data_IF_451189917685
#
_entry.id   IF_451189917685
#
_cell.length_a   1.000
_cell.length_b   1.000
_cell.length_c   1.000
_cell.angle_alpha   90.00
_cell.angle_beta   90.00
_cell.angle_gamma   90.00
#
_symmetry.space_group_name_H-M   'P 1'
#
loop_
_entity.id
_entity.type
_entity.pdbx_description
1 polymer ?
#
# COMPACT_ATOMS: atom_id res chain seq x y z
N UNK A 1 -15.68 -16.37 -10.85
CA UNK A 1 -15.24 -14.81 -10.56
C UNK A 1 -16.42 -14.01 -10.53
N UNK A 2 -16.53 -12.95 -9.51
CA UNK A 2 -17.67 -12.05 -9.80
C UNK A 2 -16.88 -10.77 -10.41
N UNK A 3 -17.88 -9.55 -10.63
CA UNK A 3 -17.78 -8.61 -11.10
C UNK A 3 -16.42 -7.25 -10.18
N UNK A 4 -16.81 -7.48 -9.44
CA UNK A 4 -15.80 -6.67 -7.95
C UNK A 4 -14.25 -7.15 -8.34
N UNK A 5 -14.17 -8.81 -8.10
CA UNK A 5 -12.83 -9.02 -8.11
C UNK A 5 -12.08 -8.64 -9.71
N UNK A 6 -12.94 -9.12 -11.10
CA UNK A 6 -13.17 -8.62 -12.48
C UNK A 6 -12.16 -7.18 -11.85
N UNK A 7 -12.87 -5.94 -11.65
CA UNK A 7 -12.82 -4.33 -11.55
C UNK A 7 -11.57 -4.41 -10.80
N UNK A 8 -11.76 -4.75 -9.87
CA UNK A 8 -10.35 -5.07 -8.89
C UNK A 8 -9.08 -5.45 -9.68
N UNK A 9 -8.83 -6.37 -10.27
CA UNK A 9 -8.10 -6.70 -11.03
C UNK A 9 -7.72 -5.53 -11.94
N UNK A 10 -8.58 -5.08 -12.71
CA UNK A 10 -8.08 -4.19 -13.99
C UNK A 10 -7.82 -3.15 -13.03
N UNK A 11 -8.24 -2.30 -11.70
CA UNK A 11 -7.30 -1.26 -11.70
C UNK A 11 -6.20 -1.89 -10.87
N UNK A 12 -5.79 -2.97 -10.42
CA UNK A 12 -4.47 -3.23 -9.98
C UNK A 12 -3.42 -3.45 -10.89
N UNK A 13 -3.74 -3.77 -12.52
CA UNK A 13 -3.17 -3.90 -13.28
C UNK A 13 -2.59 -2.64 -13.55
N UNK A 14 -3.99 -1.65 -13.66
CA UNK A 14 -3.59 -0.03 -14.15
C UNK A 14 -2.57 0.61 -12.87
N UNK A 15 -3.20 0.45 -11.89
CA UNK A 15 -2.21 0.87 -10.99
C UNK A 15 -0.67 0.54 -10.45
N UNK A 16 -0.21 -0.99 -10.74
CA UNK A 16 1.01 -1.05 -11.16
C UNK A 16 1.65 -0.78 -11.84
N UNK A 17 1.12 -1.08 -12.95
CA UNK A 17 1.41 0.31 -14.09
C UNK A 17 1.98 1.57 -14.11
N UNK A 18 1.19 2.41 -13.43
CA UNK A 18 1.34 3.92 -13.06
C UNK A 18 2.36 3.55 -12.12
N UNK A 19 2.54 2.95 -11.23
CA UNK A 19 3.62 3.00 -9.85
C UNK A 19 4.90 2.44 -10.29
N UNK A 20 4.68 1.41 -11.31
CA UNK A 20 6.05 1.40 -12.10
C UNK A 20 6.73 2.83 -12.98
N UNK A 21 6.02 3.24 -13.34
CA UNK A 21 6.46 4.09 -14.79
C UNK A 21 6.91 5.68 -13.66
N UNK A 22 5.49 6.28 -13.34
CA UNK A 22 5.63 7.28 -12.48
C UNK A 22 5.87 7.32 -10.98
N UNK A 23 5.61 6.31 -10.28
CA UNK A 23 5.72 5.99 -8.53
C UNK A 23 4.70 6.83 -8.13
N UNK A 24 3.25 7.59 -8.48
CA UNK A 24 2.34 8.29 -7.91
C UNK A 24 1.56 7.69 -8.77
N UNK A 25 0.48 7.16 -8.25
CA UNK A 25 -1.36 6.25 -8.51
C UNK A 25 -2.02 7.33 -8.46
N UNK A 26 -2.89 7.42 -9.22
CA UNK A 26 -4.14 8.45 -9.69
C UNK A 26 -4.88 8.09 -8.66
N UNK A 27 -5.35 9.08 -7.59
CA UNK A 27 -6.41 9.08 -6.92
C UNK A 27 -7.89 8.87 -7.46
N UNK A 28 -7.83 8.53 -8.91
CA UNK A 28 -9.03 7.91 -9.59
C UNK A 28 -9.41 6.64 -9.67
N UNK A 29 -8.07 5.92 -9.00
CA UNK A 29 -8.59 4.62 -9.06
C UNK A 29 -9.54 4.14 -7.64
N UNK A 30 -8.89 4.17 -6.79
CA UNK A 30 -9.37 4.10 -5.26
C UNK A 30 -10.85 4.72 -5.23
N UNK A 31 -11.15 6.03 -5.78
CA UNK A 31 -12.58 6.52 -5.74
C UNK A 31 -13.48 5.56 -7.01
N UNK A 32 -12.97 5.34 -8.17
CA UNK A 32 -13.29 4.87 -9.11
C UNK A 32 -14.16 3.45 -8.49
N UNK A 33 -13.26 2.46 -7.37
CA UNK A 33 -13.77 1.15 -6.71
C UNK A 33 -14.64 1.48 -5.90
N UNK A 34 -14.91 2.70 -5.06
CA UNK A 34 -15.50 3.28 -4.15
C UNK A 34 -17.09 3.04 -4.99
N UNK A 35 -17.56 4.38 -6.33
CA UNK A 35 -18.08 4.03 -6.91
C UNK A 35 -18.47 3.27 -7.58
N UNK A 36 -17.83 2.22 -8.10
CA UNK A 36 -18.77 0.26 -8.70
C UNK A 36 -18.98 -0.49 -7.65
N UNK A 37 -17.66 -0.21 -6.21
CA UNK A 37 -18.58 -0.47 -5.14
C UNK A 37 -20.22 -0.64 -4.44
N UNK A 38 -20.28 0.92 -4.59
CA UNK A 38 -21.56 1.07 -4.31
C UNK A 38 -22.87 0.43 -5.06
N UNK A 39 -22.49 0.78 -5.96
CA UNK A 39 -22.97 0.38 -7.47
C UNK A 39 -23.51 -1.18 -7.38
N UNK A 40 -22.44 -2.28 -7.15
CA UNK A 40 -22.25 -3.54 -7.01
C UNK A 40 -23.26 -4.21 -5.89
N UNK A 41 -22.83 -3.27 -4.29
CA UNK A 41 -23.24 -3.70 -3.61
C UNK A 41 -24.88 -3.60 -3.09
N UNK A 42 -25.25 -2.13 -3.93
CA UNK A 42 -27.00 -2.10 -4.24
C UNK A 42 -27.61 -3.50 -4.64
N UNK A 43 -27.31 -3.95 -5.95
CA UNK A 43 -27.98 -5.01 -6.01
C UNK A 43 -28.12 -6.12 -4.83
N UNK A 44 -27.17 -5.89 -3.43
CA UNK A 44 -27.59 -6.89 -2.42
C UNK A 44 -28.36 -6.24 -1.19
N UNK A 45 -27.92 -4.90 -1.39
CA UNK A 45 -28.50 -4.16 -0.19
C UNK A 45 -30.57 -4.23 -0.63
N UNK A 46 -31.11 -4.53 0.43
CA UNK A 46 -32.52 -4.49 0.64
C UNK A 46 -32.99 -3.37 1.11
N UNK A 47 -31.88 -2.26 2.14
CA UNK A 47 -32.78 -1.19 2.37
C UNK A 47 -32.07 0.00 1.62
N UNK A 48 -32.82 1.00 0.87
CA UNK A 48 -32.95 1.74 -0.08
C UNK A 48 -32.04 2.99 0.84
N UNK A 49 -32.14 2.94 2.31
CA UNK A 49 -31.22 4.44 3.29
C UNK A 49 -30.23 3.91 3.75
N UNK A 50 -29.91 2.68 3.52
CA UNK A 50 -28.01 2.35 3.77
C UNK A 50 -27.67 2.98 2.00
N UNK A 51 -28.27 2.25 0.78
CA UNK A 51 -27.17 2.31 -0.49
C UNK A 51 -27.22 4.76 -0.21
N UNK A 52 -28.52 5.33 -0.09
CA UNK A 52 -28.10 6.91 -0.19
C UNK A 52 -27.22 7.19 0.54
N UNK A 53 -27.36 6.71 2.45
CA UNK A 53 -26.16 7.20 3.02
C UNK A 53 -24.55 6.61 2.78
N UNK A 54 -24.55 5.90 1.75
CA UNK A 54 -23.32 5.19 1.26
C UNK A 54 -22.55 6.49 0.42
N UNK A 55 -23.55 6.20 -0.60
CA UNK A 55 -23.74 7.13 -2.12
C UNK A 55 -23.14 8.67 -1.31
N UNK A 56 -23.99 9.06 -0.41
CA UNK A 56 -23.59 10.54 -0.28
C UNK A 56 -22.17 10.64 0.75
N UNK A 57 -21.81 9.21 1.84
CA UNK A 57 -20.47 9.20 2.11
C UNK A 57 -19.67 9.58 0.95
N UNK A 58 -19.79 9.15 0.00
CA UNK A 58 -18.31 8.54 -1.57
C UNK A 58 -18.70 9.80 -1.99
N UNK A 59 -19.77 10.96 -2.38
CA UNK A 59 -19.93 12.10 -3.02
C UNK A 59 -19.44 12.71 -1.77
N UNK A 60 -18.98 13.20 -0.58
CA UNK A 60 -18.18 13.74 0.17
C UNK A 60 -16.79 13.32 0.03
N UNK A 61 -16.46 11.77 0.04
CA UNK A 61 -14.75 11.67 0.02
C UNK A 61 -14.55 12.26 -1.23
N UNK A 62 -15.25 11.80 -2.40
CA UNK A 62 -14.93 12.26 -3.70
C UNK A 62 -14.32 13.91 -3.68
N UNK A 63 -15.55 14.67 -3.52
CA UNK A 63 -15.41 16.10 -2.87
C UNK A 63 -13.74 16.71 -2.36
N UNK A 64 -13.81 15.70 -1.22
CA UNK A 64 -12.47 16.76 -0.88
C UNK A 64 -11.17 15.97 -0.90
N UNK A 65 -11.19 14.99 -1.80
CA UNK A 65 -10.24 14.37 -2.64
C UNK A 65 -9.92 14.73 -3.79
N UNK A 66 -10.87 15.62 -4.48
CA UNK A 66 -10.66 16.62 -6.10
C UNK A 66 -10.01 18.32 -5.25
N UNK A 67 -10.87 18.51 -4.10
CA UNK A 67 -10.84 19.73 -3.94
C UNK A 67 -10.29 19.91 -2.44
N UNK A 68 -8.45 20.43 -1.82
CA UNK A 68 -7.80 20.39 -1.34
C UNK A 68 -8.54 21.41 0.54
N UNK A 69 -9.43 21.94 -0.38
CA UNK A 69 -10.34 23.18 0.46
C UNK A 69 -10.95 22.69 0.92
N UNK A 70 -11.94 21.43 0.68
CA UNK A 70 -12.52 20.90 1.47
C UNK A 70 -12.07 19.49 2.33
N UNK A 71 -11.01 19.35 2.86
CA UNK A 71 -10.41 18.31 3.62
C UNK A 71 -11.46 17.61 4.51
N UNK A 72 -12.10 18.66 5.10
CA UNK A 72 -13.16 18.25 6.21
C UNK A 72 -13.98 17.57 5.72
N UNK A 73 -14.76 17.47 4.47
CA UNK A 73 -15.82 16.82 4.07
C UNK A 73 -15.26 14.77 3.85
N UNK A 74 -13.71 15.09 4.31
CA UNK A 74 -13.67 13.82 3.99
C UNK A 74 -14.20 12.90 5.37
N UNK A 75 -13.66 13.59 6.51
CA UNK A 75 -14.24 13.10 7.58
C UNK A 75 -15.83 13.04 8.40
N UNK A 76 -16.65 13.77 7.25
CA UNK A 76 -18.14 13.45 7.22
C UNK A 76 -18.05 12.45 6.42
N UNK A 77 -17.52 12.12 4.96
CA UNK A 77 -17.63 10.60 4.73
C UNK A 77 -17.46 9.44 5.38
N UNK A 78 -16.57 9.35 6.35
CA UNK A 78 -15.87 8.21 7.59
C UNK A 78 -17.19 8.64 8.33
N UNK A 79 -17.31 9.31 8.57
CA UNK A 79 -18.20 9.31 9.67
C UNK A 79 -19.64 8.87 9.17
N UNK A 80 -20.47 8.92 7.93
CA UNK A 80 -21.10 8.37 7.53
C UNK A 80 -20.90 6.81 7.13
N UNK A 81 -19.77 6.85 6.97
CA UNK A 81 -19.87 4.89 6.66
C UNK A 81 -19.44 4.43 8.02
N UNK A 82 -19.31 5.32 8.80
CA UNK A 82 -19.77 5.01 10.57
C UNK A 82 -20.39 4.78 11.01
N UNK A 83 -21.63 5.55 10.69
CA UNK A 83 -23.28 5.11 10.92
C UNK A 83 -24.00 4.47 10.53
N UNK A 84 -23.34 4.19 8.72
CA UNK A 84 -23.76 2.87 8.04
C UNK A 84 -23.83 1.40 8.62
N UNK A 85 -22.30 1.40 9.35
CA UNK A 85 -21.99 0.45 10.18
C UNK A 85 -22.52 0.33 11.50
N UNK A 86 -22.86 1.03 12.25
CA UNK A 86 -23.50 1.24 13.75
C UNK A 86 -25.03 0.71 13.52
N UNK A 87 -25.69 1.24 12.67
CA UNK A 87 -26.94 1.55 12.76
C UNK A 87 -27.30 0.41 11.65
N UNK A 88 -26.72 -0.15 10.49
CA UNK A 88 -27.20 -1.15 9.37
C UNK A 88 -26.33 -1.88 9.83
N UNK A 89 -25.34 -2.40 10.36
CA UNK A 89 -24.31 -3.35 9.82
C UNK A 89 -23.84 -3.58 9.13
N UNK A 90 -23.27 -2.47 7.93
CA UNK A 90 -22.78 -2.93 7.04
C UNK A 90 -21.35 -2.53 6.83
N UNK A 91 -21.09 -4.59 6.44
CA UNK A 91 -19.89 -4.85 6.20
C UNK A 91 -18.91 -3.94 5.35
N UNK A 92 -19.70 -3.54 3.96
CA UNK A 92 -18.55 -2.98 3.50
C UNK A 92 -18.03 -1.29 3.88
N UNK A 93 -18.84 -1.28 4.52
CA UNK A 93 -18.73 0.88 5.29
C UNK A 93 -17.52 0.26 6.44
N UNK A 94 -17.77 -1.18 7.33
CA UNK A 94 -16.86 -1.43 8.06
C UNK A 94 -15.07 -2.07 7.31
N UNK A 95 -15.18 -2.59 6.05
CA UNK A 95 -14.10 -3.01 5.69
C UNK A 95 -13.28 -1.56 5.23
N UNK A 96 -14.14 -0.23 4.83
CA UNK A 96 -13.25 0.46 4.52
C UNK A 96 -12.79 1.55 5.72
N UNK A 97 -13.76 1.49 6.84
CA UNK A 97 -12.90 2.19 8.12
C UNK A 97 -11.83 1.55 8.87
N UNK A 98 -11.87 0.44 8.76
CA UNK A 98 -10.53 -0.64 9.11
C UNK A 98 -9.46 -0.43 8.20
N UNK A 99 -9.46 -0.26 6.97
CA UNK A 99 -8.27 -0.18 5.85
C UNK A 99 -7.84 1.11 5.84
N UNK A 100 -8.67 2.12 6.36
CA UNK A 100 -8.53 3.80 6.85
C UNK A 100 -7.29 3.60 7.74
N UNK A 101 -8.08 2.89 8.84
CA UNK A 101 -7.32 2.99 9.59
C UNK A 101 -5.72 2.15 9.64
N UNK A 102 -5.83 1.34 9.26
CA UNK A 102 -4.35 0.30 8.75
C UNK A 102 -3.41 1.32 7.65
N UNK A 103 -4.52 1.96 6.66
CA UNK A 103 -3.57 2.88 5.84
C UNK A 103 -2.87 3.96 6.63
N UNK A 104 -3.53 4.72 7.35
CA UNK A 104 -3.14 5.90 8.19
C UNK A 104 -1.91 5.17 9.02
N UNK A 105 -2.27 3.97 9.69
CA UNK A 105 -1.02 3.47 10.88
C UNK A 105 0.04 3.15 10.08
N UNK A 106 0.22 2.87 8.69
CA UNK A 106 1.19 2.61 7.74
C UNK A 106 1.91 3.35 7.04
N UNK A 107 1.09 4.42 6.86
CA UNK A 107 1.17 5.88 6.22
C UNK A 107 2.35 6.60 7.14
N UNK A 108 1.68 6.67 8.22
CA UNK A 108 2.67 7.20 9.24
C UNK A 108 4.26 6.89 9.81
N UNK A 109 4.10 5.49 10.10
CA UNK A 109 5.17 4.55 10.20
C UNK A 109 5.92 3.86 9.07
N UNK A 110 5.63 4.96 8.00
CA UNK A 110 6.87 5.03 6.95
C UNK A 110 6.88 3.49 6.05
N UNK A 111 5.51 2.93 6.43
CA UNK A 111 5.85 1.30 6.20
C UNK A 111 5.15 1.49 4.46
N UNK A 112 4.62 2.28 4.15
CA UNK A 112 3.80 2.19 2.88
C UNK A 112 3.58 3.83 2.38
N UNK A 113 3.83 3.39 1.10
CA UNK A 113 3.12 4.88 0.34
C UNK A 113 1.31 5.05 0.32
N UNK A 114 1.24 6.28 0.57
CA UNK A 114 -0.12 6.99 0.57
C UNK A 114 -1.15 6.39 -0.38
N UNK A 115 -0.22 6.29 -2.03
CA UNK A 115 -1.24 5.64 -2.75
C UNK A 115 -1.60 4.54 -2.66
N UNK A 116 -0.59 3.33 -2.02
CA UNK A 116 -1.03 2.19 -1.86
C UNK A 116 -1.73 1.91 -1.04
N UNK A 117 -1.98 2.79 0.38
CA UNK A 117 -3.14 2.63 1.32
C UNK A 117 -4.10 3.48 0.73
N UNK A 118 -4.43 3.95 0.05
CA UNK A 118 -5.25 4.53 -0.78
C UNK A 118 -5.87 3.36 -1.57
N UNK A 119 -5.43 2.70 -2.25
CA UNK A 119 -5.61 1.50 -3.01
C UNK A 119 -5.99 0.10 -2.34
N UNK A 120 -5.93 0.30 -1.42
CA UNK A 120 -5.84 -0.69 -0.60
C UNK A 120 -7.76 -0.53 0.64
N UNK A 121 -7.94 0.65 0.36
CA UNK A 121 -8.69 1.40 1.34
C UNK A 121 -10.18 1.09 0.28
N UNK A 122 -10.53 1.19 -1.40
CA UNK A 122 -10.86 1.37 -2.52
C UNK A 122 -11.10 0.19 -2.92
N UNK A 123 -10.59 -0.90 -2.47
CA UNK A 123 -10.13 -2.27 -2.35
C UNK A 123 -11.32 -2.79 -1.17
N UNK A 124 -10.86 -2.58 0.28
CA UNK A 124 -11.21 -3.50 1.06
C UNK A 124 -13.23 -2.97 0.92
N UNK A 125 -13.32 -1.44 0.44
CA UNK A 125 -14.85 -1.51 0.18
C UNK A 125 -15.61 -2.10 -1.00
N UNK A 126 -14.72 -2.15 -2.28
CA UNK A 126 -14.79 -3.36 -3.12
C UNK A 126 -15.68 -4.45 -3.46
N UNK A 127 -14.45 -5.10 -2.39
CA UNK A 127 -14.72 -6.62 -2.50
C UNK A 127 -14.47 -7.31 -1.11
N UNK A 128 -14.53 -6.46 0.10
CA UNK A 128 -14.60 -6.71 1.72
C UNK A 128 -13.29 -6.92 2.11
N UNK A 129 -13.22 -6.32 3.61
CA UNK A 129 -11.86 -7.09 4.29
C UNK A 129 -11.06 -8.27 4.12
N UNK A 130 -12.19 -9.49 4.21
CA UNK A 130 -11.09 -10.65 4.44
C UNK A 130 -10.19 -10.47 3.07
N UNK A 131 -10.80 -10.58 2.05
CA UNK A 131 -10.32 -10.61 0.66
C UNK A 131 -9.13 -9.15 0.37
N UNK A 132 -9.53 -8.36 0.84
CA UNK A 132 -7.95 -6.84 0.90
C UNK A 132 -7.10 -7.46 1.56
N UNK A 133 -7.60 -8.37 2.82
CA UNK A 133 -6.32 -8.48 3.71
C UNK A 133 -5.61 -9.75 2.99
N UNK A 134 -6.08 -10.99 2.75
CA UNK A 134 -5.75 -11.55 2.25
C UNK A 134 -4.17 -11.35 0.88
N UNK A 135 -5.16 -10.47 0.24
CA UNK A 135 -4.47 -9.73 -0.58
C UNK A 135 -2.92 -8.98 -0.34
N UNK A 136 -3.30 -8.46 0.99
CA UNK A 136 -2.25 -7.55 1.51
C UNK A 136 -1.22 -8.49 1.61
N UNK A 137 -1.47 -9.36 2.74
CA UNK A 137 -0.65 -10.11 3.23
C UNK A 137 0.24 -11.40 2.61
N UNK A 138 -0.27 -11.19 1.13
CA UNK A 138 0.39 -12.15 0.05
C UNK A 138 0.81 -11.11 -0.58
N UNK A 139 0.62 -10.01 -0.53
CA UNK A 139 2.30 -8.68 -1.59
C UNK A 139 3.13 -9.08 -0.24
N UNK A 140 2.83 -8.88 0.78
CA UNK A 140 4.02 -8.80 1.60
C UNK A 140 5.03 -9.99 1.64
N UNK A 141 4.60 -10.90 0.90
CA UNK A 141 5.39 -12.12 0.48
C UNK A 141 6.75 -11.63 -0.74
N UNK A 142 6.21 -10.95 -1.48
CA UNK A 142 7.11 -10.27 -2.54
C UNK A 142 8.28 -9.64 -2.19
N UNK A 143 7.92 -8.84 -1.13
CA UNK A 143 9.06 -8.11 -0.22
C UNK A 143 10.01 -8.70 -0.22
N UNK A 144 10.26 -10.00 0.49
CA UNK A 144 10.69 -11.24 0.68
C UNK A 144 12.05 -11.13 -0.75
N UNK A 145 11.61 -11.83 -1.71
CA UNK A 145 12.73 -11.58 -2.88
C UNK A 145 13.12 -10.29 -3.20
N UNK A 146 12.60 -9.25 -3.10
CA UNK A 146 12.85 -8.36 -3.33
C UNK A 146 13.95 -7.75 -2.68
N UNK A 147 14.11 -7.88 -1.54
CA UNK A 147 15.21 -7.68 -0.27
C UNK A 147 16.16 -8.50 -0.83
N UNK A 148 16.14 -9.73 -1.38
CA UNK A 148 17.12 -10.59 -1.64
C UNK A 148 18.03 -10.24 -3.07
N UNK A 149 17.01 -9.84 -3.76
CA UNK A 149 17.67 -9.27 -4.64
C UNK A 149 18.82 -8.08 -4.81
N UNK A 150 18.06 -6.97 -4.07
CA UNK A 150 18.92 -6.27 -3.61
C UNK A 150 20.12 -6.43 -3.00
N UNK A 151 20.10 -6.78 -2.12
CA UNK A 151 21.70 -8.21 -1.31
C UNK A 151 22.70 -8.37 -1.98
N UNK A 152 21.94 -9.36 -3.21
CA UNK A 152 22.94 -9.73 -4.36
C UNK A 152 23.26 -8.56 -4.90
N UNK A 153 22.76 -7.72 -5.42
CA UNK A 153 23.43 -6.52 -6.13
C UNK A 153 23.99 -5.86 -5.38
N UNK A 154 24.23 -5.78 -4.34
CA UNK A 154 25.23 -5.31 -3.13
C UNK A 154 26.24 -6.10 -3.27
N UNK A 155 26.09 -7.51 -2.50
CA UNK A 155 27.15 -7.90 -3.14
C UNK A 155 28.06 -8.29 -4.05
N UNK A 156 26.98 -8.23 -5.33
CA UNK A 156 28.09 -8.08 -6.96
C UNK A 156 28.70 -6.83 -6.74
N UNK A 157 28.59 -5.49 -5.99
CA UNK A 157 29.07 -4.49 -6.28
C UNK A 157 30.09 -4.13 -4.64
N UNK A 158 30.23 -5.10 -4.24
CA UNK A 158 31.13 -5.19 -3.14
C UNK A 158 30.53 -3.90 -1.80
N UNK A 159 29.68 -3.57 -2.43
CA UNK A 159 29.23 -2.56 -1.05
C UNK A 159 29.00 -2.91 0.23
N UNK A 160 29.03 -4.21 0.67
CA UNK A 160 29.30 -4.97 1.73
C UNK A 160 31.22 -4.11 2.58
N UNK A 161 32.14 -4.13 1.40
CA UNK A 161 33.17 -3.54 2.32
C UNK A 161 33.46 -1.92 2.96
N UNK A 162 33.72 -2.51 4.38
CA UNK A 162 33.99 -1.15 5.78
C UNK A 162 32.44 -0.72 5.92
N UNK A 163 31.24 -1.55 5.93
CA UNK A 163 30.58 -1.43 6.67
C UNK A 163 30.52 -1.99 8.07
N UNK A 164 30.02 -1.40 8.81
CA UNK A 164 29.68 -1.88 9.99
C UNK A 164 28.83 -3.11 10.33
N UNK A 165 29.02 -3.89 11.36
CA UNK A 165 28.23 -5.03 11.70
C UNK A 165 26.68 -4.68 11.92
N UNK A 166 26.70 -3.51 12.47
CA UNK A 166 25.42 -2.32 13.10
C UNK A 166 24.14 -2.70 11.39
N UNK A 167 25.18 -2.39 10.45
CA UNK A 167 24.93 -1.68 8.99
C UNK A 167 24.81 -2.79 8.08
N UNK A 168 24.69 -4.30 8.68
CA UNK A 168 24.39 -5.10 7.55
C UNK A 168 23.10 -5.14 7.03
N UNK A 169 22.01 -4.96 7.87
CA UNK A 169 20.48 -4.81 7.42
C UNK A 169 20.97 -3.97 5.97
N UNK A 170 20.90 -2.80 5.91
CA UNK A 170 21.29 -1.67 4.90
C UNK A 170 21.41 -2.56 3.48
N UNK A 171 22.06 -3.84 3.73
CA UNK A 171 22.83 -4.70 2.40
C UNK A 171 21.39 -5.48 1.54
N UNK A 172 20.30 -5.58 2.79
CA UNK A 172 18.62 -6.21 1.65
C UNK A 172 17.75 -5.11 1.50
N UNK A 173 18.36 -3.68 2.21
CA UNK A 173 16.73 -2.45 2.39
C UNK A 173 17.42 -1.53 1.52
N UNK A 174 18.45 -1.52 1.55
CA UNK A 174 18.95 0.10 0.67
C UNK A 174 20.10 -0.30 -0.47
N UNK A 175 20.38 0.48 -1.62
CA UNK A 175 21.28 0.30 -2.36
C UNK A 175 22.47 1.61 -2.34
N UNK A 176 23.76 1.30 -2.70
CA UNK A 176 24.56 1.95 -2.62
C UNK A 176 25.08 2.72 -4.07
N UNK A 177 24.55 4.26 -4.26
CA UNK A 177 24.77 4.98 -5.38
C UNK A 177 25.81 6.41 -4.70
N UNK A 178 26.20 6.94 -5.94
CA UNK A 178 26.77 8.11 -5.81
C UNK A 178 25.83 9.18 -5.76
N UNK A 179 26.16 10.14 -5.03
CA UNK A 179 24.68 11.18 -4.81
C UNK A 179 23.79 12.24 -5.72
N UNK A 180 24.78 12.23 -7.07
CA UNK A 180 24.01 13.08 -8.48
C UNK A 180 23.88 12.15 -8.62
N UNK A 181 23.39 10.31 -8.52
CA UNK A 181 22.52 9.59 -9.25
C UNK A 181 21.29 8.90 -8.28
N UNK A 182 21.16 9.91 -7.49
CA UNK A 182 19.59 9.79 -6.40
C UNK A 182 18.46 10.08 -7.33
N UNK A 183 17.70 9.91 -7.67
CA UNK A 183 16.51 9.96 -8.33
C UNK A 183 15.35 10.51 -7.10
N UNK A 184 14.47 11.48 -8.39
CA UNK A 184 13.73 12.09 -7.35
C UNK A 184 12.91 11.58 -6.40
N UNK A 185 12.07 10.33 -6.45
CA UNK A 185 11.68 9.48 -5.63
C UNK A 185 12.38 8.42 -4.51
N UNK A 186 14.07 8.63 -4.53
CA UNK A 186 14.46 7.57 -3.84
C UNK A 186 14.78 8.39 -2.88
N UNK A 187 14.86 7.53 -1.47
CA UNK A 187 15.27 8.30 0.30
C UNK A 187 16.26 8.48 -0.12
N UNK A 188 17.49 8.89 0.69
CA UNK A 188 18.36 8.96 1.09
C UNK A 188 18.33 8.76 3.17
N UNK A 189 19.14 7.46 2.92
CA UNK A 189 19.20 6.92 4.95
C UNK A 189 20.48 7.30 5.20
N UNK A 190 21.84 8.29 4.45
CA UNK A 190 22.73 8.55 4.63
C UNK A 190 24.20 8.08 4.05
N UNK A 191 25.28 8.27 4.43
CA UNK A 191 26.36 7.83 4.27
C UNK A 191 27.10 6.79 5.49
N UNK A 192 27.99 6.15 5.15
CA UNK A 192 28.69 4.60 5.73
C UNK A 192 28.88 5.18 7.36
N UNK A 193 29.23 6.67 7.36
CA UNK A 193 29.35 6.87 9.27
C UNK A 193 28.36 7.83 9.40
N UNK A 194 27.39 8.49 9.06
CA UNK A 194 25.92 8.58 9.46
C UNK A 194 25.00 8.17 9.17
N UNK A 195 24.14 7.18 9.86
CA UNK A 195 22.88 6.50 8.77
C UNK A 195 21.59 6.57 9.91
N UNK A 196 20.74 7.53 9.10
CA UNK A 196 19.26 6.32 9.91
C UNK A 196 18.38 6.26 9.14
N UNK A 197 17.93 4.82 10.01
CA UNK A 197 17.15 3.43 9.20
C UNK A 197 15.91 4.22 8.96
N UNK A 198 15.24 5.27 9.34
CA UNK A 198 13.88 5.64 9.52
C UNK A 198 14.60 6.93 8.89
N UNK A 199 14.05 6.93 7.04
CA UNK A 199 14.13 8.36 6.67
C UNK A 199 13.08 9.60 7.45
N UNK A 200 13.28 10.92 7.19
CA UNK A 200 12.37 11.83 7.52
C UNK A 200 11.50 11.95 6.23
N UNK A 201 9.93 11.72 6.22
CA UNK A 201 9.55 11.90 5.06
C UNK A 201 8.83 13.72 4.52
N UNK A 202 8.88 14.49 5.51
CA UNK A 202 8.79 15.33 5.13
C UNK A 202 9.77 17.11 5.11
N UNK A 203 11.27 16.03 4.55
CA UNK A 203 12.03 16.87 4.27
C UNK A 203 11.88 17.00 2.90
N UNK A 204 11.13 17.73 1.87
CA UNK A 204 11.39 17.82 0.62
C UNK A 204 12.34 19.13 0.68
N UNK A 205 12.69 19.87 1.27
CA UNK A 205 13.70 21.07 1.26
C UNK A 205 14.92 20.75 1.76
N UNK A 206 15.37 19.75 2.68
CA UNK A 206 16.69 19.67 3.05
C UNK A 206 18.11 19.07 1.80
N UNK A 207 17.75 19.33 1.06
CA UNK A 207 18.87 19.08 0.18
C UNK A 207 19.86 18.93 1.43
N UNK A 208 20.06 17.48 1.40
CA UNK A 208 21.47 17.42 2.46
C UNK A 208 22.50 16.69 1.29
N UNK A 209 23.50 17.99 1.20
CA UNK A 209 24.10 17.68 -0.30
C UNK A 209 25.65 16.57 0.60
N UNK A 210 25.26 15.42 0.48
CA UNK A 210 26.06 14.68 0.51
C UNK A 210 27.04 14.51 -0.44
N UNK A 211 28.65 14.68 -0.27
CA UNK A 211 29.56 14.22 -1.32
C UNK A 211 29.90 12.77 -0.93
N UNK A 212 30.19 12.38 -2.30
CA UNK A 212 30.01 10.97 -2.55
C UNK A 212 29.41 9.64 -2.55
N UNK A 213 29.13 8.92 -2.22
CA UNK A 213 28.24 7.76 -1.87
C UNK A 213 27.53 7.74 -0.87
N UNK A 214 26.23 7.11 -1.12
CA UNK A 214 25.17 7.51 0.19
C UNK A 214 24.25 6.09 -0.41
N UNK A 215 23.68 6.05 0.76
CA UNK A 215 22.59 4.69 0.83
C UNK A 215 21.05 5.35 0.81
N UNK A 216 20.59 4.60 -0.32
CA UNK A 216 19.18 4.91 -0.60
C UNK A 216 18.24 3.65 -0.71
N UNK A 217 17.22 3.86 -0.47
CA UNK A 217 16.01 2.90 -0.41
C UNK A 217 15.44 3.19 -1.48
N UNK A 218 15.22 2.04 -3.02
CA UNK A 218 15.02 2.11 -3.40
C UNK A 218 13.47 2.25 -3.24
N UNK A 219 12.54 2.87 -4.07
CA UNK A 219 11.38 2.68 -3.65
C UNK A 219 10.38 1.57 -4.28
N UNK A 220 9.72 0.70 -3.34
CA UNK A 220 8.83 -0.54 -3.58
C UNK A 220 7.71 -0.54 -4.49
N UNK A 221 7.75 -1.06 -5.78
CA UNK A 221 6.66 -0.59 -6.51
C UNK A 221 5.46 -1.71 -5.87
N UNK A 222 4.77 -0.70 -4.63
CA UNK A 222 4.40 -2.16 -4.07
C UNK A 222 2.90 -3.03 -4.36
N UNK A 223 2.31 -2.01 -5.14
CA UNK A 223 0.96 -2.11 -6.55
C UNK A 223 1.34 -3.10 -7.25
N UNK A 224 2.32 -3.44 -7.55
CA UNK A 224 3.28 -4.29 -8.42
C UNK A 224 2.68 -5.88 -7.80
N UNK A 225 3.24 -6.04 -6.23
CA UNK A 225 3.26 -6.70 -5.82
C UNK A 225 1.40 -7.09 -5.16
N UNK A 226 1.18 -6.06 -5.61
CA UNK A 226 -0.85 -6.67 -4.57
C UNK A 226 -1.12 -6.51 -6.20
N UNK A 227 -0.70 -6.24 -7.11
CA UNK A 227 -1.44 -7.02 -8.12
C UNK A 227 -0.93 -8.41 -8.61
N UNK A 228 0.42 -8.78 -8.50
CA UNK A 228 0.43 -10.66 -8.29
C UNK A 228 0.30 -11.07 -7.56
N UNK A 229 -0.15 -10.26 -6.13
CA UNK A 229 -0.91 -11.11 -5.02
C UNK A 229 -2.58 -11.14 -5.35
N UNK A 230 -3.15 -10.39 -6.32
CA UNK A 230 -4.39 -10.69 -7.29
C UNK A 230 -3.95 -12.08 -8.02
N UNK A 231 -3.73 -12.22 -8.66
CA UNK A 231 -3.56 -12.96 -9.65
C UNK A 231 -3.28 -14.45 -9.07
N UNK A 232 -1.97 -14.69 -7.67
CA UNK A 232 -1.97 -15.47 -7.13
C UNK A 232 -3.83 -16.04 -6.08
N UNK A 233 -4.25 -14.86 -5.66
CA UNK A 233 -5.56 -15.41 -5.01
C UNK A 233 -6.27 -16.37 -6.02
N UNK A 234 -6.53 -16.18 -7.40
CA UNK A 234 -6.82 -17.30 -8.23
C UNK A 234 -6.93 -18.74 -8.06
N UNK A 235 -5.48 -18.92 -7.77
CA UNK A 235 -4.83 -20.09 -7.61
C UNK A 235 -4.76 -20.91 -5.92
N UNK A 236 -4.65 -19.99 -5.08
CA UNK A 236 -4.31 -19.92 -4.02
C UNK A 236 -5.57 -18.93 -2.80
N UNK A 237 -6.90 -19.00 -2.84
CA UNK A 237 -7.90 -18.09 -2.32
C UNK A 237 -7.28 -17.97 -0.71
N UNK A 238 -6.08 -18.52 0.26
CA UNK A 238 -5.66 -18.27 1.41
C UNK A 238 -3.76 -17.68 1.46
N UNK A 239 -4.20 -17.00 2.88
CA UNK A 239 -2.71 -15.95 2.90
C UNK A 239 -1.65 -16.84 2.88
N UNK A 240 -1.00 -17.67 1.95
CA UNK A 240 0.47 -18.19 1.95
C UNK A 240 1.06 -18.27 2.92
N UNK A 241 1.38 -16.73 3.27
CA UNK A 241 2.49 -16.75 4.45
C UNK A 241 1.91 -17.77 5.93
N UNK A 242 0.56 -17.57 6.17
CA UNK A 242 0.01 -18.66 7.40
C UNK A 242 0.75 -19.97 7.10
N UNK A 243 0.22 -20.52 5.84
CA UNK A 243 0.64 -21.93 5.49
C UNK A 243 2.62 -21.92 5.92
N UNK A 244 3.34 -21.31 5.36
CA UNK A 244 4.36 -20.90 5.64
C UNK A 244 4.72 -21.24 6.94
N UNK A 245 4.24 -20.49 7.91
CA UNK A 245 4.01 -20.07 9.31
C UNK A 245 3.93 -21.63 10.02
N UNK A 246 2.84 -22.54 9.55
CA UNK A 246 2.55 -23.55 9.80
C UNK A 246 3.83 -24.55 9.76
N UNK A 247 3.81 -24.68 8.24
CA UNK A 247 4.95 -25.29 8.02
C UNK A 247 5.91 -25.45 8.82
N UNK A 248 6.87 -24.46 8.72
CA UNK A 248 7.58 -23.77 10.31
C UNK A 248 7.36 -24.24 11.51
N UNK A 249 6.64 -24.15 11.79
CA UNK A 249 6.24 -24.47 13.50
C UNK A 249 5.90 -25.98 13.60
N UNK A 250 5.33 -26.88 12.54
CA UNK A 250 5.26 -28.15 12.76
C UNK A 250 6.89 -28.96 12.52
N UNK A 251 7.42 -28.44 11.55
CA UNK A 251 9.00 -28.81 11.37
C UNK A 251 9.84 -28.74 12.70
N UNK A 252 9.24 -27.82 13.83
CA UNK A 252 10.15 -27.79 14.96
C UNK A 252 9.24 -28.60 16.46
N UNK A 253 7.96 -29.30 16.35
CA UNK A 253 7.92 -29.57 17.19
C UNK A 253 7.09 -31.31 16.56
#
# INVERSE_FOLDING_TARGET
MDLSYLYGLICSIYGAVEDWKKREVSDFLWISMLWIGVILHSLHIKNLMLFFIEIVAILFITMAVKYEKFSKLFYIGGFLFLLTFVVFKSYFALSFLVFYLVGILLYYSNLMGGGDCKFLMGLSYLKGMVFTFIIFLNAILFVIPYCIIIFLINLKNKNYRGLRLKNLILLFIALKKDAKDVKKFETVMGNDKKISLIPKINEENEKIVYEGKVWVTPQLPFLVFICFSYVLYMFYPFPVILKIIELVVKSHF
#
